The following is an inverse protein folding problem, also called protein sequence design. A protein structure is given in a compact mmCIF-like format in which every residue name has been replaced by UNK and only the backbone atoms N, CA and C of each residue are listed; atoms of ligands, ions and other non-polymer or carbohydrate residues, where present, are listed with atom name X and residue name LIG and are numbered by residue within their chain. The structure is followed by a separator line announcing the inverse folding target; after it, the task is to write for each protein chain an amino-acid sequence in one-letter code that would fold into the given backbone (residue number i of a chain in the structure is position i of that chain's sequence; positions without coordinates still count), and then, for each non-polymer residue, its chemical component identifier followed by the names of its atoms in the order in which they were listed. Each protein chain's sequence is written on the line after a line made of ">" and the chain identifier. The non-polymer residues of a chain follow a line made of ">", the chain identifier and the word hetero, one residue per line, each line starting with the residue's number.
data_IF_273817203918
#
_entry.id   IF_273817203918
#
_cell.length_a   1.000
_cell.length_b   1.000
_cell.length_c   1.000
_cell.angle_alpha   90.00
_cell.angle_beta   90.00
_cell.angle_gamma   90.00
#
_symmetry.space_group_name_H-M   'P 1'
#
loop_
_entity.id
_entity.type
_entity.pdbx_description
1 polymer ?
#
# COMPACT_ATOMS: atom_id res chain seq x y z
N UNK A 1 64.92 39.52 35.33
CA UNK A 1 64.69 38.82 36.11
C UNK A 1 63.84 39.50 37.46
N UNK A 2 63.02 38.62 37.70
CA UNK A 2 61.40 39.31 38.56
C UNK A 2 61.00 40.73 37.51
N UNK A 3 59.40 40.82 37.98
CA UNK A 3 59.14 39.79 38.44
C UNK A 3 57.28 40.41 37.60
N UNK A 4 56.77 38.80 37.62
CA UNK A 4 55.70 38.31 36.78
C UNK A 4 54.66 37.72 37.66
N UNK A 5 54.09 38.30 38.58
CA UNK A 5 53.19 37.57 39.81
C UNK A 5 52.03 38.34 40.64
N UNK A 6 52.12 39.69 39.83
CA UNK A 6 51.33 40.88 40.56
C UNK A 6 49.69 41.44 39.52
N UNK A 7 49.68 41.01 38.69
CA UNK A 7 48.61 41.46 38.06
C UNK A 7 47.25 40.39 37.64
N UNK A 8 47.28 39.31 37.97
CA UNK A 8 46.08 38.07 37.92
C UNK A 8 45.04 38.18 38.88
N UNK A 9 44.66 38.95 39.61
CA UNK A 9 43.77 39.05 41.01
C UNK A 9 42.85 40.00 40.48
N UNK A 10 42.79 40.90 39.79
CA UNK A 10 42.05 42.17 39.67
C UNK A 10 41.04 42.35 38.64
N UNK A 11 40.27 41.04 37.65
CA UNK A 11 39.51 40.76 36.97
C UNK A 11 38.88 39.55 37.69
N UNK A 12 37.77 39.39 38.87
CA UNK A 12 36.86 38.51 39.38
C UNK A 12 35.94 38.97 39.89
N UNK A 13 35.51 40.33 40.24
CA UNK A 13 34.61 40.74 40.45
C UNK A 13 33.83 41.61 39.19
N UNK A 14 33.21 41.96 38.45
CA UNK A 14 32.06 42.67 37.60
C UNK A 14 31.82 41.41 36.52
N UNK A 15 30.50 40.91 36.35
CA UNK A 15 29.82 39.92 35.30
C UNK A 15 28.65 39.40 36.00
N UNK A 16 28.22 39.94 37.16
CA UNK A 16 26.84 39.85 37.29
C UNK A 16 25.67 40.65 36.51
N UNK A 17 25.45 40.26 35.76
CA UNK A 17 24.29 40.68 34.76
C UNK A 17 24.24 40.36 33.37
N UNK A 18 22.84 39.68 32.88
CA UNK A 18 23.13 38.41 31.36
C UNK A 18 24.17 37.61 31.31
N UNK A 19 23.26 36.49 31.99
CA UNK A 19 24.04 35.03 31.38
C UNK A 19 23.00 33.84 31.53
N UNK A 20 21.67 34.39 31.57
CA UNK A 20 20.40 32.64 31.67
C UNK A 20 19.45 33.30 30.60
N UNK A 21 20.05 33.26 29.16
CA UNK A 21 19.11 33.44 27.73
C UNK A 21 19.57 32.73 26.57
N UNK A 22 20.21 31.93 26.99
CA UNK A 22 21.21 31.57 25.67
C UNK A 22 21.31 29.36 26.03
N UNK A 23 20.07 29.29 26.78
CA UNK A 23 20.20 27.84 27.13
C UNK A 23 18.99 27.13 26.50
N UNK A 24 18.00 27.31 25.97
CA UNK A 24 16.90 26.57 25.53
C UNK A 24 16.55 26.74 24.31
N UNK A 25 16.42 25.63 23.37
CA UNK A 25 16.61 24.34 22.99
C UNK A 25 16.85 24.07 21.78
N UNK A 26 17.91 22.93 22.14
CA UNK A 26 18.38 22.29 20.99
C UNK A 26 17.35 21.39 20.88
N UNK A 27 15.94 21.26 20.26
CA UNK A 27 15.56 19.96 20.19
C UNK A 27 15.79 19.47 19.06
N UNK A 28 16.17 17.83 18.86
CA UNK A 28 16.08 17.35 17.65
C UNK A 28 14.90 17.59 17.31
N UNK A 29 14.85 17.81 16.17
CA UNK A 29 13.78 17.71 14.52
C UNK A 29 13.85 16.38 14.59
N UNK A 30 12.86 15.33 15.19
CA UNK A 30 12.48 14.02 15.13
C UNK A 30 11.76 13.89 13.92
N UNK A 31 12.58 13.69 12.42
CA UNK A 31 11.89 13.53 11.35
C UNK A 31 10.95 12.57 11.45
N UNK A 32 9.35 13.09 11.28
CA UNK A 32 8.51 11.95 11.08
C UNK A 32 8.65 11.26 9.55
N UNK A 33 8.81 9.78 9.54
CA UNK A 33 9.19 9.09 8.52
C UNK A 33 7.89 8.57 8.36
N UNK A 34 7.22 9.00 6.93
CA UNK A 34 5.96 8.44 6.77
C UNK A 34 6.21 6.89 5.98
N UNK A 35 5.74 5.85 7.40
CA UNK A 35 5.93 4.45 6.42
C UNK A 35 5.18 4.19 5.31
N UNK A 36 5.92 3.69 4.34
CA UNK A 36 5.07 3.10 3.39
C UNK A 36 5.04 1.30 3.69
N UNK A 37 4.04 0.77 3.51
CA UNK A 37 4.07 -0.85 3.30
C UNK A 37 3.83 -1.31 2.15
N UNK A 38 5.01 -2.03 1.59
CA UNK A 38 5.08 -2.47 0.42
C UNK A 38 3.74 -3.68 0.36
N UNK A 39 2.93 -3.60 -1.02
CA UNK A 39 2.13 -4.53 -0.93
C UNK A 39 2.38 -5.68 -2.03
N UNK A 40 2.13 -7.10 -1.83
CA UNK A 40 2.42 -8.40 -3.18
C UNK A 40 1.49 -7.83 -4.89
N UNK A 41 0.12 -7.74 -3.65
CA UNK A 41 -1.14 -7.73 -4.76
C UNK A 41 -1.52 -6.03 -5.42
N UNK A 42 -1.62 -5.87 -6.53
CA UNK A 42 -2.47 -4.34 -6.80
C UNK A 42 -3.81 -4.70 -7.21
N UNK A 43 -4.83 -4.25 -6.34
CA UNK A 43 -6.16 -4.66 -7.64
C UNK A 43 -6.66 -3.63 -8.12
N UNK A 44 -7.15 -3.56 -9.51
CA UNK A 44 -7.78 -2.91 -9.72
C UNK A 44 -8.96 -3.06 -10.28
N UNK A 45 -9.54 -1.76 -10.78
CA UNK A 45 -10.92 -2.15 -11.41
C UNK A 45 -11.03 -1.78 -12.87
N UNK A 46 -11.06 -2.35 -13.46
CA UNK A 46 -11.19 -2.17 -14.86
C UNK A 46 -12.92 -2.29 -15.67
N UNK A 47 -12.99 -0.77 -16.18
CA UNK A 47 -14.54 -0.56 -17.27
C UNK A 47 -14.02 -0.87 -18.47
N UNK A 48 -15.22 -1.63 -19.30
CA UNK A 48 -15.27 -1.89 -20.76
C UNK A 48 -16.43 -0.50 -21.16
N UNK A 49 -16.24 0.35 -21.56
CA UNK A 49 -17.08 1.40 -22.07
C UNK A 49 -17.85 1.01 -23.39
N UNK A 50 -17.98 -0.07 -23.78
CA UNK A 50 -19.27 -0.96 -24.54
C UNK A 50 -19.79 -1.26 -24.32
N UNK A 51 -19.78 -2.32 -23.22
CA UNK A 51 -20.69 -3.15 -21.93
C UNK A 51 -21.62 -2.75 -21.06
N UNK A 52 -20.96 -1.45 -20.59
CA UNK A 52 -20.68 -0.69 -19.05
C UNK A 52 -20.42 -1.87 -17.93
N UNK A 53 -19.86 -2.41 -17.93
CA UNK A 53 -19.37 -3.27 -17.09
C UNK A 53 -18.39 -3.06 -16.58
N UNK A 54 -18.14 -3.11 -14.93
CA UNK A 54 -17.06 -2.71 -13.91
C UNK A 54 -16.54 -3.86 -13.55
N UNK A 55 -14.99 -4.91 -13.54
CA UNK A 55 -14.73 -5.89 -13.15
C UNK A 55 -13.50 -4.98 -12.31
N UNK A 56 -13.40 -6.25 -10.97
CA UNK A 56 -11.96 -6.18 -10.27
C UNK A 56 -11.38 -6.97 -10.57
N UNK A 57 -10.23 -7.21 -10.38
CA UNK A 57 -8.88 -7.79 -10.63
C UNK A 57 -7.81 -8.23 -9.86
N UNK A 58 -7.49 -8.60 -9.11
CA UNK A 58 -5.94 -8.90 -8.20
C UNK A 58 -4.65 -9.61 -9.58
N UNK A 59 -3.61 -8.37 -9.26
CA UNK A 59 -2.67 -8.29 -10.03
C UNK A 59 -1.52 -8.75 -9.12
N UNK A 60 -0.77 -9.26 -9.27
CA UNK A 60 0.78 -9.51 -8.48
C UNK A 60 1.74 -8.74 -8.85
N UNK A 61 3.00 -8.16 -8.19
CA UNK A 61 3.94 -7.12 -8.53
C UNK A 61 4.58 -8.04 -9.58
N UNK A 62 4.61 -7.33 -10.78
CA UNK A 62 5.62 -8.01 -12.08
C UNK A 62 5.22 -8.57 -12.91
N UNK A 63 3.51 -9.07 -12.76
CA UNK A 63 3.05 -10.02 -13.18
C UNK A 63 2.31 -9.04 -14.37
N UNK A 64 2.16 -9.55 -15.52
CA UNK A 64 1.46 -9.04 -16.46
C UNK A 64 0.00 -9.86 -16.52
N UNK A 65 -1.01 -8.83 -16.49
CA UNK A 65 -3.03 -9.28 -16.66
C UNK A 65 -3.29 -8.22 -17.75
N UNK A 66 -3.68 -9.19 -18.23
CA UNK A 66 -4.72 -8.55 -19.88
C UNK A 66 -6.10 -8.14 -19.64
N UNK A 67 -6.64 -7.28 -19.62
CA UNK A 67 -7.90 -6.35 -19.43
C UNK A 67 -8.37 -6.12 -20.78
N UNK A 68 -9.16 -6.68 -21.67
CA UNK A 68 -9.52 -6.15 -23.04
C UNK A 68 -7.75 -6.78 -23.77
N UNK A 69 -8.38 -5.24 -24.47
CA UNK A 69 -6.90 -5.18 -25.71
C UNK A 69 -5.75 -4.89 -24.22
N UNK A 70 -5.64 -4.05 -23.28
CA UNK A 70 -4.92 -3.59 -22.37
C UNK A 70 -3.94 -4.50 -21.72
N UNK A 71 -2.84 -4.91 -21.27
CA UNK A 71 -1.93 -5.31 -20.67
C UNK A 71 -1.72 -4.41 -19.08
N UNK A 72 -1.74 -4.82 -17.94
CA UNK A 72 -1.47 -4.12 -17.13
C UNK A 72 -0.62 -4.76 -16.15
N UNK A 73 0.50 -4.10 -16.26
CA UNK A 73 1.59 -4.70 -15.49
C UNK A 73 1.89 -3.44 -13.95
N UNK A 74 1.87 -3.86 -12.73
CA UNK A 74 2.06 -2.85 -11.51
C UNK A 74 3.37 -3.30 -11.43
N UNK A 75 4.04 -2.34 -11.04
CA UNK A 75 5.48 -2.84 -10.66
C UNK A 75 6.05 -2.49 -8.98
N UNK A 76 5.04 -1.73 -8.45
CA UNK A 76 5.05 -1.32 -7.06
C UNK A 76 3.65 -0.95 -6.60
N UNK A 77 3.10 -1.68 -5.07
CA UNK A 77 2.05 -0.92 -4.96
C UNK A 77 2.12 -0.77 -3.41
N UNK A 78 2.31 0.75 -2.83
CA UNK A 78 1.58 0.85 -1.63
C UNK A 78 0.95 1.20 -0.48
N UNK A 79 0.53 1.07 0.52
CA UNK A 79 -0.49 1.25 1.33
C UNK A 79 0.20 2.33 2.32
N UNK A 80 -0.92 2.87 3.58
CA UNK A 80 -0.40 3.83 4.98
C UNK A 80 -0.95 2.88 5.91
N UNK A 81 0.04 2.72 6.99
CA UNK A 81 -0.34 2.16 8.42
C UNK A 81 -2.02 3.12 8.64
N UNK A 82 -2.55 1.89 9.21
CA UNK A 82 -3.82 2.81 10.20
C UNK A 82 -3.84 3.92 11.22
N UNK A 83 -2.87 4.41 11.47
CA UNK A 83 -2.31 5.62 12.34
C UNK A 83 -2.69 6.39 11.24
N UNK A 84 -2.13 7.10 10.13
CA UNK A 84 -2.17 7.94 8.84
C UNK A 84 -3.27 7.67 8.42
N UNK A 85 -4.07 9.14 7.38
CA UNK A 85 -4.91 8.95 6.64
C UNK A 85 -4.23 8.12 5.31
N UNK A 86 -5.26 6.84 4.79
CA UNK A 86 -5.38 6.25 3.86
C UNK A 86 -4.93 6.72 2.68
N UNK A 87 -3.85 6.12 2.56
CA UNK A 87 -3.01 6.72 0.79
C UNK A 87 -2.71 5.42 0.24
N UNK A 88 -3.20 4.89 -0.81
CA UNK A 88 -3.27 3.69 -1.42
C UNK A 88 -2.49 4.24 -2.91
N UNK A 89 -0.84 3.87 -2.97
CA UNK A 89 -0.53 4.42 -4.33
C UNK A 89 0.08 3.17 -4.81
N UNK A 90 0.18 3.16 -6.16
CA UNK A 90 0.65 1.84 -7.28
C UNK A 90 1.39 2.77 -8.84
N UNK A 91 2.84 2.24 -8.61
CA UNK A 91 3.28 2.31 -10.42
C UNK A 91 2.83 1.81 -11.25
N UNK A 92 2.35 2.17 -12.40
CA UNK A 92 1.79 0.97 -13.20
C UNK A 92 2.17 0.92 -14.47
N UNK A 93 2.28 0.59 -15.61
CA UNK A 93 2.67 0.50 -16.94
C UNK A 93 1.88 -0.17 -17.46
N UNK A 94 0.95 0.46 -18.48
CA UNK A 94 -0.04 -0.21 -19.58
C UNK A 94 0.10 -0.20 -20.69
N UNK A 95 -0.05 -1.42 -21.40
CA UNK A 95 0.37 -1.72 -23.10
C UNK A 95 -1.17 -1.60 -23.32
N UNK A 96 -1.00 -1.37 -24.84
CA UNK A 96 -2.06 -1.53 -25.58
C UNK A 96 -1.69 -2.62 -27.05
N UNK A 97 -2.32 -3.59 -26.78
CA UNK A 97 -2.29 -4.62 -28.21
C UNK A 97 -3.25 -3.93 -29.14
N UNK A 98 -2.80 -3.56 -30.44
CA UNK A 98 -3.23 -3.10 -31.66
C UNK A 98 -3.93 -4.14 -32.32
N UNK A 99 -5.03 -3.48 -33.16
CA UNK A 99 -5.88 -4.32 -34.05
C UNK A 99 -4.15 -4.94 -35.31
N UNK A 100 -3.23 -4.82 -35.30
CA UNK A 100 -2.11 -5.05 -35.81
C UNK A 100 -1.24 -6.06 -35.13
N UNK A 101 -1.94 -6.77 -33.91
CA UNK A 101 -1.22 -7.38 -32.96
C UNK A 101 0.21 -6.52 -32.39
N UNK A 102 0.56 -5.17 -32.46
CA UNK A 102 1.79 -4.60 -32.12
C UNK A 102 1.28 -3.99 -30.61
N UNK A 103 2.01 -4.38 -29.58
CA UNK A 103 2.09 -3.93 -28.08
C UNK A 103 2.50 -2.82 -28.29
N UNK A 104 1.97 -1.74 -27.80
CA UNK A 104 2.49 -0.40 -27.29
C UNK A 104 2.53 0.08 -26.04
N UNK A 105 3.08 0.74 -25.47
CA UNK A 105 3.03 1.41 -24.05
C UNK A 105 2.28 2.40 -23.90
N UNK A 106 1.23 2.74 -23.42
CA UNK A 106 0.35 3.91 -23.63
C UNK A 106 0.17 4.61 -21.86
N UNK A 107 0.76 3.86 -20.97
CA UNK A 107 0.60 4.31 -19.67
C UNK A 107 2.03 3.92 -19.00
N UNK A 108 2.58 4.88 -18.33
CA UNK A 108 3.70 4.52 -17.68
C UNK A 108 3.58 5.79 -16.25
N UNK A 109 2.55 5.73 -15.22
CA UNK A 109 2.75 6.61 -14.06
C UNK A 109 2.10 5.66 -12.51
N UNK A 110 2.39 7.07 -11.67
CA UNK A 110 1.70 6.74 -10.36
C UNK A 110 0.12 7.04 -10.27
N UNK A 111 0.03 5.73 -9.97
CA UNK A 111 -2.05 5.80 -9.83
C UNK A 111 -2.39 6.18 -8.29
N UNK A 112 -3.54 6.66 -8.31
CA UNK A 112 -3.44 6.63 -6.92
C UNK A 112 -5.48 6.56 -6.41
N UNK A 113 -5.56 5.54 -5.59
CA UNK A 113 -6.68 4.68 -5.28
C UNK A 113 -7.86 5.49 -4.83
N UNK A 114 -7.46 6.53 -4.19
CA UNK A 114 -8.29 7.89 -3.24
C UNK A 114 -8.53 8.68 -4.20
N UNK A 115 -8.05 8.84 -5.44
CA UNK A 115 -8.33 9.95 -6.50
C UNK A 115 -8.28 9.16 -7.60
N UNK A 116 -9.02 7.97 -8.39
CA UNK A 116 -8.63 7.45 -9.88
C UNK A 116 -8.87 8.56 -10.66
N UNK A 117 -9.61 9.89 -10.87
CA UNK A 117 -9.83 10.67 -11.55
C UNK A 117 -8.11 11.58 -12.15
N UNK A 118 -7.44 11.42 -11.44
CA UNK A 118 -6.11 12.22 -11.31
C UNK A 118 -4.93 11.94 -12.07
N UNK A 119 -5.11 10.11 -12.39
CA UNK A 119 -4.00 9.18 -13.00
C UNK A 119 -4.58 7.78 -13.19
N UNK A 120 -6.00 8.03 -13.84
CA UNK A 120 -6.26 6.60 -14.41
C UNK A 120 -5.89 6.38 -15.79
N UNK A 121 -5.71 4.98 -16.31
CA UNK A 121 -5.85 5.36 -17.70
C UNK A 121 -6.98 5.38 -18.52
N UNK A 122 -7.44 6.21 -19.42
CA UNK A 122 -8.50 6.64 -19.88
C UNK A 122 -8.71 6.04 -21.02
N UNK A 123 -8.65 5.11 -21.69
CA UNK A 123 -8.39 4.66 -23.49
C UNK A 123 -10.21 4.46 -24.30
N UNK A 124 -10.12 4.50 -24.90
CA UNK A 124 -11.55 5.13 -25.57
C UNK A 124 -12.61 3.69 -25.83
N UNK A 125 -11.63 2.42 -25.04
CA UNK A 125 -12.59 1.11 -25.58
C UNK A 125 -12.94 0.69 -23.75
N UNK A 126 -11.72 1.14 -23.07
CA UNK A 126 -11.65 0.37 -21.74
C UNK A 126 -10.94 1.84 -20.81
N UNK A 127 -11.24 1.63 -19.23
CA UNK A 127 -10.62 2.38 -18.12
C UNK A 127 -10.11 1.67 -17.28
N UNK A 128 -8.95 1.96 -16.65
CA UNK A 128 -8.28 1.05 -15.90
C UNK A 128 -7.80 2.10 -14.84
N UNK A 129 -8.16 1.49 -13.24
CA UNK A 129 -7.27 2.20 -12.52
C UNK A 129 -7.44 1.38 -11.16
N UNK A 130 -6.02 2.15 -10.39
CA UNK A 130 -6.18 1.42 -8.90
C UNK A 130 -6.91 1.15 -7.98
N UNK A 131 -7.39 0.50 -7.48
CA UNK A 131 -8.84 0.71 -6.00
C UNK A 131 -8.41 0.12 -4.90
N UNK A 132 -7.27 -0.94 -4.89
CA UNK A 132 -6.55 -0.80 -3.16
C UNK A 132 -5.27 -1.63 -3.77
N UNK A 133 -4.07 -2.24 -2.76
CA UNK A 133 -3.57 -2.82 -2.58
C UNK A 133 -3.62 -3.79 -1.45
N UNK A 134 -2.86 -5.11 -1.42
CA UNK A 134 -3.46 -6.18 -0.41
C UNK A 134 -2.52 -7.01 -0.34
N UNK A 135 -2.04 -7.68 0.76
CA UNK A 135 -0.76 -8.91 0.61
C UNK A 135 -1.25 -9.91 0.87
N UNK A 136 -2.57 -10.31 0.56
CA UNK A 136 -3.21 -11.50 0.13
C UNK A 136 -3.99 -11.63 -0.81
N UNK A 137 -3.80 -12.63 -1.72
CA UNK A 137 -5.45 -12.29 -2.88
C UNK A 137 -5.96 -14.07 -3.01
N UNK A 138 -7.17 -14.35 -3.41
CA UNK A 138 -7.41 -15.30 -3.60
C UNK A 138 -6.95 -15.92 -5.12
N UNK A 139 -6.54 -14.93 -6.20
CA UNK A 139 -5.93 -16.11 -7.06
C UNK A 139 -4.17 -16.40 -6.68
N UNK A 140 -4.21 -17.48 -7.22
CA UNK A 140 -2.47 -18.18 -6.64
C UNK A 140 -1.70 -17.69 -7.37
N UNK A 141 -0.70 -17.27 -6.90
CA UNK A 141 0.64 -16.54 -7.52
C UNK A 141 1.09 -17.70 -8.74
N UNK A 142 1.55 -16.50 -9.77
CA UNK A 142 2.58 -17.19 -10.79
C UNK A 142 3.56 -17.78 -9.98
N UNK A 143 4.57 -19.03 -10.62
CA UNK A 143 5.23 -19.57 -10.28
C UNK A 143 6.61 -19.20 -10.26
N UNK A 144 7.01 -17.77 -10.90
CA UNK A 144 7.92 -17.08 -11.35
C UNK A 144 8.08 -16.13 -9.94
N UNK A 145 6.92 -15.75 -9.58
CA UNK A 145 6.93 -14.66 -8.91
C UNK A 145 8.57 -13.96 -7.83
N UNK A 146 8.56 -12.71 -7.96
CA UNK A 146 10.17 -12.62 -7.41
C UNK A 146 9.23 -10.94 -6.42
N UNK A 147 8.55 -10.86 -6.50
CA UNK A 147 7.92 -10.07 -5.59
C UNK A 147 8.08 -9.62 -4.65
N UNK A 148 7.14 -8.17 -3.30
CA UNK A 148 7.18 -8.60 -2.28
C UNK A 148 6.23 -9.73 -1.61
N UNK A 149 6.89 -10.06 -0.38
CA UNK A 149 6.16 -11.25 0.42
C UNK A 149 5.32 -11.46 0.48
N UNK A 150 4.49 -12.39 0.30
CA UNK A 150 2.97 -13.09 0.03
C UNK A 150 2.34 -13.50 1.75
N UNK A 151 1.46 -12.93 2.43
CA UNK A 151 1.23 -12.75 3.69
C UNK A 151 0.05 -14.25 3.83
N UNK A 152 -0.51 -15.17 2.47
CA UNK A 152 -1.62 -15.31 2.32
C UNK A 152 -2.09 -15.62 0.54
N UNK A 153 -2.23 -17.10 0.28
CA UNK A 153 -3.32 -17.53 -0.50
C UNK A 153 -4.91 -17.51 0.45
N UNK A 154 -5.40 -17.28 0.01
CA UNK A 154 -7.03 -17.38 0.43
C UNK A 154 -7.52 -18.90 -0.68
N UNK A 155 -7.45 -19.52 -0.16
CA UNK A 155 -8.14 -20.35 -1.50
C UNK A 155 -9.64 -20.18 -1.11
N UNK A 156 -9.95 -20.08 -2.99
CA UNK A 156 -11.58 -19.89 -3.20
C UNK A 156 -12.21 -21.49 -2.24
N UNK A 157 -13.13 -20.78 -1.66
CA UNK A 157 -13.89 -21.46 -0.57
C UNK A 157 -13.86 -21.57 0.92
N UNK A 158 -13.07 -20.60 1.81
CA UNK A 158 -12.33 -20.75 3.02
C UNK A 158 -12.88 -19.14 3.38
N UNK A 159 -13.86 -19.26 3.94
CA UNK A 159 -14.40 -18.13 4.99
C UNK A 159 -13.46 -17.70 5.85
N UNK A 160 -12.82 -15.90 5.95
CA UNK A 160 -11.81 -16.03 6.39
C UNK A 160 -12.45 -15.72 7.89
N UNK A 161 -13.61 -15.08 8.28
CA UNK A 161 -14.56 -15.73 9.57
C UNK A 161 -14.49 -16.75 10.26
N UNK A 162 -14.24 -18.04 9.58
CA UNK A 162 -14.52 -19.84 9.53
C UNK A 162 -13.10 -19.99 9.93
N UNK A 163 -13.26 -20.01 11.62
CA UNK A 163 -11.37 -20.17 12.46
C UNK A 163 -10.97 -21.70 11.19
N UNK A 164 -10.02 -22.00 11.71
CA UNK A 164 -9.13 -23.22 11.06
C UNK A 164 -10.23 -24.50 11.49
N UNK A 165 -10.93 -25.41 10.38
CA UNK A 165 -11.75 -26.25 10.30
C UNK A 165 -10.84 -27.74 11.31
N UNK A 166 -11.33 -27.39 12.29
CA UNK A 166 -10.77 -27.99 13.46
C UNK A 166 -11.39 -29.38 13.79
N UNK A 167 -12.12 -29.68 12.91
CA UNK A 167 -13.10 -30.94 12.25
C UNK A 167 -13.95 -31.04 13.37
N UNK A 168 -14.46 -29.99 14.66
CA UNK A 168 -15.29 -29.44 15.27
C UNK A 168 -16.72 -29.27 13.91
N UNK A 169 -17.54 -29.70 14.17
CA UNK A 169 -18.79 -29.02 13.78
C UNK A 169 -19.47 -28.44 14.37
N UNK A 170 -19.13 -26.73 14.51
CA UNK A 170 -19.76 -25.57 14.59
C UNK A 170 -20.49 -24.91 13.81
N UNK A 171 -20.66 -25.66 12.54
CA UNK A 171 -21.88 -25.25 11.91
C UNK A 171 -23.41 -24.99 13.01
N UNK A 172 -24.81 -24.13 12.22
CA UNK A 172 -26.06 -23.97 13.07
C UNK A 172 -26.22 -25.51 12.93
N UNK A 173 -26.25 -25.95 14.36
CA UNK A 173 -26.24 -27.29 14.36
C UNK A 173 -27.44 -28.17 14.26
N UNK A 174 -27.57 -29.10 13.54
CA UNK A 174 -28.90 -30.13 12.99
C UNK A 174 -30.19 -29.49 14.06
N UNK A 175 -31.20 -28.93 13.00
CA UNK A 175 -32.67 -29.24 13.80
C UNK A 175 -33.53 -30.03 14.95
N UNK A 176 -32.64 -29.56 15.90
CA UNK A 176 -33.99 -31.37 16.86
C UNK A 176 -35.01 -31.59 16.40
N UNK A 177 -35.22 -32.95 15.96
CA UNK A 177 -36.07 -33.37 15.43
C UNK A 177 -37.58 -33.13 16.29
N UNK A 178 -38.61 -32.56 15.98
CA UNK A 178 -39.39 -32.26 17.11
C UNK A 178 -40.52 -33.48 17.28
N UNK A 179 -40.60 -33.92 18.91
CA UNK A 179 -41.06 -35.00 19.33
C UNK A 179 -42.81 -35.04 18.55
N UNK A 180 -42.59 -36.61 17.99
CA UNK A 180 -43.95 -37.11 17.70
C UNK A 180 -44.69 -36.50 18.81
N UNK A 181 -45.57 -35.71 18.39
CA UNK A 181 -47.23 -35.64 19.66
C UNK A 181 -48.29 -36.41 18.59
N UNK A 182 -48.18 -37.86 19.54
CA UNK A 182 -49.37 -38.85 19.25
C UNK A 182 -50.74 -38.49 20.08
#
# INVERSE_FOLDING_TARGET
>A
MADQFDTMKAVKRLGAGLGIAAMAMVMPLVSAHAQKIENPVAVFSGLDKITGRIISFDVYIGETVQFGALQVTPRVCHTRPQTESPLTTGFVQVDEITLNNEVRRIYSGWMFAASPGLHAVEHPVYDIWLTDCKLASSVPPPEDYAGPPIKGTVAEGEDPLAGPDDGLDTGPGVPRPKPFQG
#
